data_IF_532406830238
#
_entry.id   IF_532406830238
#
_cell.length_a   1.000
_cell.length_b   1.000
_cell.length_c   1.000
_cell.angle_alpha   90.00
_cell.angle_beta   90.00
_cell.angle_gamma   90.00
#
_symmetry.space_group_name_H-M   'P 1'
#
loop_
_entity.id
_entity.type
_entity.pdbx_description
1 polymer ?
#
# COMPACT_ATOMS: atom_id res chain seq x y z
N UNK A 1 -2.69 9.46 -9.95
CA UNK A 1 -2.05 8.45 -8.75
C UNK A 1 -0.81 7.48 -9.88
N UNK A 2 -2.06 6.27 -9.96
CA UNK A 2 -1.52 4.80 -10.49
C UNK A 2 -0.87 5.30 -11.77
N UNK A 3 -1.70 6.55 -13.06
CA UNK A 3 -1.09 6.57 -14.19
C UNK A 3 -0.24 7.72 -14.08
N UNK A 4 0.45 8.57 -13.16
CA UNK A 4 1.16 9.32 -13.43
C UNK A 4 2.68 8.43 -12.71
N UNK A 5 1.91 7.86 -11.91
CA UNK A 5 3.50 6.81 -11.21
C UNK A 5 3.83 5.38 -12.23
N UNK A 6 2.53 4.94 -13.17
CA UNK A 6 3.01 4.12 -14.57
C UNK A 6 3.88 5.13 -15.52
N UNK A 7 3.63 6.27 -15.77
CA UNK A 7 4.15 7.34 -16.59
C UNK A 7 5.52 7.96 -16.62
N UNK A 8 5.88 7.97 -14.85
CA UNK A 8 7.20 8.26 -14.52
C UNK A 8 8.25 7.62 -13.65
N UNK A 9 7.42 6.54 -13.69
CA UNK A 9 8.75 5.66 -12.24
C UNK A 9 9.10 4.64 -13.02
N UNK A 10 10.17 3.76 -13.01
CA UNK A 10 10.88 2.94 -13.66
C UNK A 10 10.21 1.66 -13.41
N UNK A 11 10.30 0.80 -13.87
CA UNK A 11 9.85 -0.52 -14.06
C UNK A 11 9.74 -1.38 -12.50
N UNK A 12 11.25 -1.12 -12.30
CA UNK A 12 11.69 -1.52 -10.75
C UNK A 12 10.82 -0.64 -9.86
N UNK A 13 10.34 -0.29 -9.83
CA UNK A 13 8.99 1.14 -8.89
C UNK A 13 8.57 0.28 -7.82
N UNK A 14 8.14 0.04 -6.83
CA UNK A 14 7.09 -0.47 -6.36
C UNK A 14 6.26 0.73 -5.92
N UNK A 15 4.90 0.04 -5.45
CA UNK A 15 3.93 1.26 -4.95
C UNK A 15 2.92 0.39 -3.89
N UNK A 16 2.80 0.52 -2.75
CA UNK A 16 1.33 0.20 -1.95
C UNK A 16 0.44 0.91 -1.65
N UNK A 17 -0.87 0.55 -1.54
CA UNK A 17 -2.27 0.88 -1.51
C UNK A 17 -2.61 1.26 -0.09
N UNK A 18 -2.88 2.11 0.36
CA UNK A 18 -3.42 2.50 2.12
C UNK A 18 -4.58 3.30 1.83
N UNK A 19 -5.36 2.36 2.60
CA UNK A 19 -6.43 2.84 3.59
C UNK A 19 -6.44 3.51 4.78
N UNK A 20 -5.97 4.54 5.04
CA UNK A 20 -5.66 5.36 6.41
C UNK A 20 -7.17 5.76 7.25
N UNK A 21 -6.82 6.30 8.28
CA UNK A 21 -8.10 6.12 9.38
C UNK A 21 -8.76 5.21 9.50
N UNK A 22 -8.05 3.61 9.64
CA UNK A 22 -9.05 3.41 10.12
C UNK A 22 -9.91 2.96 11.49
N UNK A 23 -8.96 3.82 12.43
CA UNK A 23 -10.04 4.45 13.41
C UNK A 23 -11.37 5.18 13.32
N UNK A 24 -11.41 5.74 12.25
CA UNK A 24 -12.74 5.87 12.44
C UNK A 24 -14.00 5.23 11.67
N UNK A 25 -13.56 3.91 12.52
CA UNK A 25 -14.99 2.71 11.57
C UNK A 25 -16.13 2.89 11.51
N UNK A 26 -16.62 3.69 12.41
CA UNK A 26 -17.98 4.34 12.43
C UNK A 26 -18.44 5.49 11.00
N UNK A 27 -17.54 5.95 10.88
CA UNK A 27 -17.73 6.26 9.33
C UNK A 27 -17.26 5.64 7.76
N UNK A 28 -16.41 4.61 8.32
CA UNK A 28 -16.38 3.80 6.74
C UNK A 28 -17.64 3.76 5.81
N UNK A 29 -17.33 4.47 4.61
CA UNK A 29 -17.07 4.76 3.40
C UNK A 29 -16.76 3.42 2.30
N UNK A 30 -16.00 2.90 2.96
CA UNK A 30 -15.02 2.39 1.69
C UNK A 30 -15.05 0.53 2.62
N UNK A 31 -15.20 -0.07 2.32
CA UNK A 31 -15.32 -1.59 3.04
C UNK A 31 -13.86 -2.07 2.39
N UNK A 32 -13.36 -2.21 3.36
CA UNK A 32 -11.73 -3.09 3.63
C UNK A 32 -11.56 -4.31 2.21
N UNK A 33 -12.49 -5.28 1.34
CA UNK A 33 -12.92 -6.00 0.31
C UNK A 33 -12.49 -5.55 -0.76
N UNK A 34 -13.24 -3.74 -0.75
CA UNK A 34 -13.04 -2.92 -1.92
C UNK A 34 -11.21 -2.93 -2.08
N UNK A 35 -10.65 -2.36 -1.22
CA UNK A 35 -9.35 -1.99 -0.88
C UNK A 35 -8.25 -3.54 -1.62
N UNK A 36 -9.18 -4.31 -1.00
CA UNK A 36 -8.16 -5.63 -1.38
C UNK A 36 -8.29 -5.83 -2.85
N UNK A 37 -9.54 -5.98 -3.31
CA UNK A 37 -9.89 -6.24 -5.09
C UNK A 37 -9.11 -5.19 -5.67
N UNK A 38 -9.30 -3.51 -4.96
CA UNK A 38 -8.30 -2.49 -5.86
C UNK A 38 -6.60 -3.09 -6.24
N UNK A 39 -6.30 -3.59 -5.01
CA UNK A 39 -4.85 -3.98 -4.93
C UNK A 39 -4.75 -4.62 -5.80
N UNK A 40 -5.08 -6.03 -5.78
CA UNK A 40 -5.21 -7.27 -7.11
C UNK A 40 -5.46 -6.35 -8.31
N UNK A 41 -6.55 -5.59 -8.66
CA UNK A 41 -6.46 -5.12 -10.02
C UNK A 41 -5.62 -4.35 -10.30
N UNK A 42 -4.86 -3.02 -9.78
CA UNK A 42 -3.73 -2.54 -10.07
C UNK A 42 -2.65 -3.16 -10.17
N UNK A 43 -2.30 -4.36 -9.51
CA UNK A 43 -1.17 -4.78 -9.11
C UNK A 43 0.02 -4.03 -8.09
N UNK A 44 -0.76 -3.43 -6.80
CA UNK A 44 0.26 -2.68 -6.03
C UNK A 44 0.55 -4.07 -4.87
N UNK A 45 1.80 -3.25 -4.67
CA UNK A 45 2.70 -4.75 -3.81
C UNK A 45 1.97 -4.93 -2.30
N UNK A 46 1.11 -4.56 -1.78
CA UNK A 46 0.09 -4.88 -0.53
C UNK A 46 -0.92 -3.61 -0.62
N UNK A 47 -1.99 -3.77 0.11
CA UNK A 47 -2.92 -3.22 0.94
C UNK A 47 -2.82 -3.12 2.86
N UNK A 48 -2.99 -2.61 3.16
CA UNK A 48 -2.45 -2.14 4.45
C UNK A 48 -3.52 -0.78 4.74
N UNK A 49 -4.48 -1.25 5.60
CA UNK A 49 -5.70 -0.17 6.75
C UNK A 49 -4.57 0.50 7.47
N UNK A 50 -4.30 1.24 7.88
CA UNK A 50 -3.51 2.10 8.97
C UNK A 50 -4.55 3.33 9.31
N UNK A 51 -3.80 3.66 10.78
CA UNK A 51 -4.55 4.76 11.64
C UNK A 51 -2.94 5.78 11.91
N UNK A 52 -2.54 6.58 10.94
CA UNK A 52 -1.56 7.55 11.17
C UNK A 52 -1.71 8.14 12.48
N UNK A 53 -3.29 7.98 13.31
CA UNK A 53 -3.62 8.77 14.49
C UNK A 53 -3.26 8.24 15.84
N UNK A 54 -2.95 7.14 15.65
CA UNK A 54 -2.62 5.83 16.79
C UNK A 54 -1.17 4.76 16.31
N UNK A 55 -0.50 5.45 14.89
CA UNK A 55 0.43 4.62 14.63
C UNK A 55 0.01 3.20 14.24
N UNK A 56 -1.19 2.38 14.08
CA UNK A 56 -1.81 1.28 13.67
C UNK A 56 -1.27 1.03 12.02
N UNK A 57 -0.57 0.13 12.15
CA UNK A 57 0.12 -0.69 10.84
C UNK A 57 0.65 0.55 9.78
N UNK A 58 1.60 1.11 9.92
CA UNK A 58 1.75 2.34 9.61
C UNK A 58 3.69 1.76 9.62
N UNK A 59 3.79 1.58 10.30
CA UNK A 59 5.36 0.63 10.30
C UNK A 59 5.51 -0.85 9.47
N UNK A 60 4.03 -0.72 9.34
CA UNK A 60 3.62 -2.68 8.33
C UNK A 60 4.04 -1.79 7.02
N UNK A 61 3.56 -1.14 7.12
CA UNK A 61 2.97 -0.60 5.85
C UNK A 61 4.20 -0.04 5.00
N UNK A 62 5.47 0.29 5.93
CA UNK A 62 6.53 1.01 5.22
C UNK A 62 7.45 -0.23 5.04
N UNK A 63 7.85 -1.25 6.13
CA UNK A 63 8.46 -2.11 6.02
C UNK A 63 7.98 -3.46 5.01
N UNK A 64 6.80 -3.54 4.42
CA UNK A 64 6.08 -4.54 3.00
C UNK A 64 6.72 -3.96 1.53
N UNK A 65 6.40 -2.45 1.63
CA UNK A 65 7.07 -1.28 0.87
C UNK A 65 8.51 -1.68 0.44
N UNK A 66 9.20 -1.32 1.74
CA UNK A 66 10.61 -1.34 1.22
C UNK A 66 10.91 -2.98 1.53
N UNK A 67 10.62 -3.93 2.22
CA UNK A 67 10.90 -5.05 1.56
C UNK A 67 10.14 -5.96 -0.38
N UNK A 68 9.62 -5.21 -0.24
CA UNK A 68 9.42 -5.30 -2.08
C UNK A 68 10.41 -4.89 -2.86
N UNK A 69 10.49 -3.52 -2.65
CA UNK A 69 12.13 -2.65 -3.29
C UNK A 69 13.22 -3.30 -3.25
N UNK A 70 13.34 -4.05 -2.00
CA UNK A 70 15.10 -4.75 -1.96
C UNK A 70 14.73 -6.08 -2.80
N UNK A 71 13.85 -6.85 -2.68
CA UNK A 71 13.07 -8.13 -3.87
C UNK A 71 12.88 -7.51 -5.53
N UNK A 72 12.95 -6.50 -5.55
CA UNK A 72 13.05 -5.86 -7.25
C UNK A 72 14.18 -5.64 -7.57
N UNK A 73 15.33 -5.45 -7.08
CA UNK A 73 16.46 -5.37 -7.15
C UNK A 73 17.40 -6.56 -6.79
N UNK A 74 16.89 -7.39 -6.53
CA UNK A 74 17.56 -9.04 -5.91
C UNK A 74 18.30 -8.94 -4.96
N UNK A 75 18.07 -7.46 -4.15
CA UNK A 75 18.82 -8.06 -2.57
C UNK A 75 18.14 -8.95 -1.66
N UNK A 76 19.16 -10.05 -0.79
CA UNK A 76 18.53 -10.66 -0.25
C UNK A 76 17.88 -10.03 1.02
N UNK A 77 16.88 -10.46 1.73
CA UNK A 77 16.38 -9.70 3.34
C UNK A 77 17.42 -11.07 4.35
#
# INVERSE_FOLDING_TARGET
WLADFQKYVKKEGAYILIGNKMDLEDQRIVPTKEGEKLKKKINACDFVETSAKYGENVEDAFQNLVSQILRNYGEKL
#
